data_IF_964868365136
#
_entry.id   IF_964868365136
#
_cell.length_a   1.000
_cell.length_b   1.000
_cell.length_c   1.000
_cell.angle_alpha   90.00
_cell.angle_beta   90.00
_cell.angle_gamma   90.00
#
_symmetry.space_group_name_H-M   'P 1'
#
loop_
_entity.id
_entity.type
_entity.pdbx_description
1 polymer ?
#
# COMPACT_ATOMS: atom_id res chain seq x y z
N UNK A 1 -5.47 5.58 -16.07
CA UNK A 1 -4.99 4.71 -14.93
C UNK A 1 -3.73 3.60 -15.44
N UNK A 2 -4.43 2.74 -16.38
CA UNK A 2 -3.28 1.31 -16.88
C UNK A 2 -1.62 1.92 -16.93
N UNK A 3 -1.47 3.05 -17.72
CA UNK A 3 -0.54 3.47 -18.60
C UNK A 3 0.37 4.05 -16.89
N UNK A 4 -0.35 4.77 -15.77
CA UNK A 4 0.13 5.66 -14.76
C UNK A 4 0.81 4.38 -14.06
N UNK A 5 0.07 3.21 -13.67
CA UNK A 5 0.59 1.85 -13.11
C UNK A 5 1.68 1.47 -13.56
N UNK A 6 2.13 1.15 -15.01
CA UNK A 6 2.89 0.27 -15.74
C UNK A 6 4.53 1.60 -15.87
N UNK A 7 4.23 3.00 -15.00
CA UNK A 7 5.12 3.74 -15.63
C UNK A 7 5.40 3.94 -17.06
N UNK A 8 4.05 3.93 -17.48
CA UNK A 8 4.74 4.10 -19.05
C UNK A 8 4.15 5.29 -19.95
N UNK A 9 4.29 6.36 -20.54
CA UNK A 9 3.75 7.52 -21.23
C UNK A 9 2.06 6.93 -21.90
N UNK A 10 1.07 7.82 -21.69
CA UNK A 10 -0.19 7.17 -22.01
C UNK A 10 0.08 7.13 -23.44
N UNK A 11 -0.59 6.47 -24.28
CA UNK A 11 -0.54 6.02 -25.56
C UNK A 11 -2.07 7.20 -26.60
N UNK A 12 -2.43 8.03 -25.28
CA UNK A 12 -2.61 9.10 -26.43
C UNK A 12 -2.54 10.53 -25.31
N UNK A 13 -1.69 11.35 -25.85
CA UNK A 13 -1.38 12.59 -25.47
C UNK A 13 -2.75 13.91 -25.91
N UNK A 14 -2.92 14.35 -24.40
CA UNK A 14 -4.13 15.22 -24.72
C UNK A 14 -3.86 16.55 -25.45
N UNK A 15 -2.56 16.68 -25.68
CA UNK A 15 -2.02 18.09 -26.64
C UNK A 15 -2.45 17.15 -28.50
N UNK A 16 -2.77 15.91 -28.37
CA UNK A 16 -3.09 15.83 -30.15
C UNK A 16 -4.44 15.18 -30.43
N UNK A 17 -5.24 15.77 -29.25
CA UNK A 17 -6.63 15.66 -28.70
C UNK A 17 -7.81 16.93 -29.53
N UNK A 18 -8.13 16.33 -30.68
CA UNK A 18 -8.80 17.97 -31.04
C UNK A 18 -10.52 17.62 -30.77
N UNK A 19 -11.08 16.19 -30.32
CA UNK A 19 -12.36 16.39 -29.99
C UNK A 19 -12.73 16.51 -28.87
N UNK A 20 -13.50 17.75 -28.70
CA UNK A 20 -14.18 18.28 -27.42
C UNK A 20 -14.52 17.31 -26.49
N UNK A 21 -14.86 17.91 -25.26
CA UNK A 21 -14.90 17.01 -24.68
C UNK A 21 -16.55 16.52 -24.18
N UNK A 22 -16.96 15.20 -23.78
CA UNK A 22 -18.66 15.07 -24.12
C UNK A 22 -19.21 15.92 -23.28
N UNK A 23 -20.59 16.61 -23.55
CA UNK A 23 -21.63 17.30 -23.12
C UNK A 23 -22.55 16.23 -22.37
N UNK A 24 -22.85 16.77 -20.42
CA UNK A 24 -23.76 16.05 -19.95
C UNK A 24 -24.68 16.55 -20.26
N UNK A 25 -25.19 17.59 -20.19
CA UNK A 25 -26.44 18.63 -20.83
C UNK A 25 -26.98 18.97 -21.62
N UNK A 26 -27.06 17.54 -22.74
CA UNK A 26 -27.50 18.01 -24.27
C UNK A 26 -28.98 17.90 -23.96
N UNK A 27 -29.71 18.73 -24.44
CA UNK A 27 -31.42 18.82 -24.97
C UNK A 27 -31.49 17.00 -25.49
N UNK A 28 -32.22 16.08 -24.96
CA UNK A 28 -33.09 14.66 -25.18
C UNK A 28 -31.94 13.98 -24.65
N UNK A 29 -30.95 14.00 -23.63
CA UNK A 29 -30.87 12.52 -22.74
C UNK A 29 -31.77 12.15 -21.99
N UNK A 30 -31.79 11.06 -22.09
CA UNK A 30 -32.69 10.58 -21.45
C UNK A 30 -32.40 9.55 -20.47
N UNK A 31 -30.86 10.11 -19.72
CA UNK A 31 -30.83 9.29 -18.74
C UNK A 31 -30.37 9.81 -17.81
N UNK A 32 -30.78 9.28 -16.42
CA UNK A 32 -31.01 9.84 -14.98
C UNK A 32 -29.68 10.86 -14.25
N UNK A 33 -29.72 11.92 -14.04
CA UNK A 33 -28.77 12.24 -13.64
C UNK A 33 -27.50 11.92 -12.70
N UNK A 34 -28.03 11.72 -11.87
CA UNK A 34 -27.36 9.94 -10.73
C UNK A 34 -26.28 9.21 -11.95
N UNK A 35 -26.77 8.78 -13.18
CA UNK A 35 -26.16 8.01 -13.81
C UNK A 35 -24.68 8.44 -14.73
N UNK A 36 -25.36 10.00 -14.90
CA UNK A 36 -24.41 10.55 -15.63
C UNK A 36 -23.08 11.65 -15.33
N UNK A 37 -23.71 11.56 -13.75
CA UNK A 37 -22.92 12.37 -12.96
C UNK A 37 -21.32 12.03 -11.81
N UNK A 38 -21.28 10.78 -12.62
CA UNK A 38 -19.99 9.87 -12.27
C UNK A 38 -19.03 9.99 -13.70
N UNK A 39 -19.59 9.91 -14.46
CA UNK A 39 -19.17 10.27 -15.77
C UNK A 39 -18.36 11.54 -16.35
N UNK A 40 -19.45 12.40 -16.07
CA UNK A 40 -18.84 14.07 -15.99
C UNK A 40 -17.58 14.26 -14.90
N UNK A 41 -17.48 14.09 -13.43
CA UNK A 41 -16.79 14.47 -12.54
C UNK A 41 -15.13 13.63 -13.18
N UNK A 42 -15.46 11.80 -13.83
CA UNK A 42 -14.03 11.09 -14.03
C UNK A 42 -13.98 12.02 -14.99
N UNK A 43 -14.04 12.64 -16.27
CA UNK A 43 -13.61 12.75 -17.53
C UNK A 43 -13.25 14.46 -17.13
N UNK A 44 -13.70 15.19 -16.08
CA UNK A 44 -13.14 16.46 -15.85
C UNK A 44 -11.82 16.00 -15.13
N UNK A 45 -11.61 15.15 -14.06
CA UNK A 45 -10.85 15.08 -13.51
C UNK A 45 -9.59 14.27 -13.79
N UNK A 46 -9.72 13.20 -14.99
CA UNK A 46 -8.94 12.94 -16.12
C UNK A 46 -8.38 14.01 -16.72
N UNK A 47 -9.08 15.26 -17.21
CA UNK A 47 -8.46 16.37 -17.71
C UNK A 47 -7.59 17.02 -16.71
N UNK A 48 -7.85 17.36 -15.74
CA UNK A 48 -7.42 18.58 -14.72
C UNK A 48 -6.81 18.05 -14.31
N UNK A 49 -6.73 17.24 -13.56
CA UNK A 49 -5.77 16.76 -12.56
C UNK A 49 -5.00 15.12 -12.82
N UNK A 50 -5.68 13.77 -13.18
CA UNK A 50 -4.84 13.03 -13.92
C UNK A 50 -3.84 13.33 -15.00
N UNK A 51 -4.38 13.81 -16.21
CA UNK A 51 -3.17 14.45 -17.02
C UNK A 51 -1.97 15.13 -16.65
N UNK A 52 -2.40 16.09 -15.71
CA UNK A 52 -1.12 17.12 -15.64
C UNK A 52 -0.33 16.13 -14.38
N UNK A 53 -0.92 15.39 -13.57
CA UNK A 53 -0.07 14.44 -12.86
C UNK A 53 0.85 13.89 -13.75
N UNK A 54 0.34 12.64 -14.84
CA UNK A 54 0.88 11.51 -15.53
C UNK A 54 1.95 12.68 -16.05
N UNK A 55 2.11 13.69 -16.86
CA UNK A 55 3.04 14.50 -17.50
C UNK A 55 3.98 15.26 -16.51
N UNK A 56 4.35 15.50 -15.12
CA UNK A 56 4.92 15.52 -14.32
C UNK A 56 5.87 14.19 -13.91
N UNK A 57 5.03 13.16 -13.69
CA UNK A 57 5.54 11.50 -13.50
C UNK A 57 6.55 11.10 -14.98
N UNK A 58 5.93 11.36 -15.74
CA UNK A 58 6.47 10.81 -17.01
C UNK A 58 7.88 11.98 -17.44
N UNK A 59 7.86 12.81 -17.17
CA UNK A 59 8.73 13.72 -17.55
C UNK A 59 10.56 13.22 -17.13
N UNK A 60 11.10 13.41 -18.55
CA UNK A 60 12.21 13.13 -18.45
C UNK A 60 13.39 13.69 -17.47
N UNK A 61 12.86 15.25 -17.05
CA UNK A 61 13.57 15.74 -16.30
C UNK A 61 13.00 16.20 -15.06
N UNK A 62 14.09 16.22 -14.33
CA UNK A 62 13.07 16.05 -12.78
C UNK A 62 12.52 17.58 -12.35
N UNK A 63 11.25 17.65 -11.98
CA UNK A 63 10.27 18.54 -11.75
C UNK A 63 10.32 18.82 -10.41
N UNK A 64 10.59 20.48 -10.05
CA UNK A 64 10.86 20.69 -8.74
C UNK A 64 9.64 19.83 -7.74
N UNK A 65 9.94 19.58 -6.49
CA UNK A 65 9.01 19.13 -5.93
C UNK A 65 7.74 20.23 -5.37
N UNK A 66 8.03 21.59 -5.15
CA UNK A 66 6.70 22.22 -5.15
C UNK A 66 5.73 22.06 -6.40
N UNK A 67 6.16 21.24 -7.19
CA UNK A 67 5.01 21.19 -8.13
C UNK A 67 4.29 19.91 -8.05
N UNK A 68 4.70 19.31 -7.34
CA UNK A 68 4.24 17.28 -6.77
C UNK A 68 3.42 17.68 -5.74
N UNK A 69 3.77 18.53 -4.82
CA UNK A 69 2.95 19.27 -4.07
C UNK A 69 1.71 20.09 -4.01
N UNK A 70 1.84 21.01 -5.18
CA UNK A 70 0.86 21.54 -5.55
C UNK A 70 0.04 20.77 -6.33
N UNK A 71 0.30 19.79 -7.25
CA UNK A 71 -0.48 18.71 -8.19
C UNK A 71 -1.32 17.91 -7.09
N UNK A 72 -0.66 17.66 -5.44
CA UNK A 72 -1.37 16.95 -4.67
C UNK A 72 -2.18 17.38 -3.96
N UNK A 73 -2.34 18.82 -3.94
CA UNK A 73 -3.26 19.69 -2.93
C UNK A 73 -4.84 19.62 -4.67
N UNK A 74 -3.82 19.82 -6.00
CA UNK A 74 -4.98 20.22 -6.29
C UNK A 74 -6.16 18.68 -6.83
N UNK A 75 -5.35 17.84 -6.42
CA UNK A 75 -6.28 16.37 -6.76
C UNK A 75 -7.24 16.18 -5.84
N UNK A 76 -6.16 16.97 -4.14
CA UNK A 76 -6.99 16.68 -3.19
C UNK A 76 -8.29 17.69 -2.90
N UNK A 77 -8.21 19.31 -3.23
CA UNK A 77 -9.19 20.02 -3.29
C UNK A 77 -10.12 20.06 -4.62
N UNK A 78 -9.73 18.98 -5.74
CA UNK A 78 -10.82 18.84 -6.46
C UNK A 78 -12.59 18.20 -6.04
N UNK A 79 -13.56 19.20 -6.25
CA UNK A 79 -14.62 18.88 -6.15
C UNK A 79 -15.59 17.71 -5.90
N UNK A 80 -16.14 16.70 -5.10
CA UNK A 80 -16.58 15.68 -5.42
C UNK A 80 -18.24 16.24 -5.15
N UNK A 81 -19.07 15.56 -6.22
CA UNK A 81 -20.38 15.97 -6.61
C UNK A 81 -20.99 15.17 -5.23
N UNK A 82 -22.18 15.91 -4.37
CA UNK A 82 -22.98 15.02 -3.11
C UNK A 82 -23.20 13.96 -3.45
N UNK A 83 -24.01 13.39 -4.21
CA UNK A 83 -23.79 12.31 -4.74
C UNK A 83 -23.15 11.06 -4.67
N UNK A 84 -21.94 11.52 -5.09
CA UNK A 84 -20.76 10.56 -4.79
C UNK A 84 -20.02 10.56 -3.43
N UNK A 85 -20.04 11.68 -2.36
CA UNK A 85 -19.52 12.14 -1.57
C UNK A 85 -20.06 11.32 -0.02
N UNK A 86 -19.26 10.16 -0.32
CA UNK A 86 -20.00 9.06 0.89
C UNK A 86 -19.50 9.64 2.18
N UNK A 87 -19.19 10.82 2.89
CA UNK A 87 -19.15 11.63 4.00
C UNK A 87 -20.36 12.25 4.38
N UNK A 88 -21.70 12.45 3.04
CA UNK A 88 -22.25 13.07 3.93
C UNK A 88 -23.93 12.33 4.74
N UNK A 89 -23.12 10.74 4.59
CA UNK A 89 -24.20 10.11 6.10
C UNK A 89 -25.56 9.63 5.14
N UNK A 90 -25.21 9.72 4.12
CA UNK A 90 -26.71 9.71 3.13
C UNK A 90 -27.14 8.09 2.57
N UNK A 91 -28.41 7.94 2.69
CA UNK A 91 -29.26 6.24 2.92
C UNK A 91 -28.27 5.54 1.56
N UNK A 92 -28.12 4.08 2.34
CA UNK A 92 -27.62 3.14 1.50
C UNK A 92 -28.02 3.58 -0.05
N UNK A 93 -26.67 3.62 -0.74
CA UNK A 93 -26.56 4.08 -2.15
C UNK A 93 -27.14 3.00 -3.07
N UNK A 94 -27.84 2.95 -3.97
CA UNK A 94 -27.81 2.28 -5.08
C UNK A 94 -26.58 1.50 -5.43
N UNK A 95 -26.70 0.09 -5.60
CA UNK A 95 -25.66 -0.21 -6.06
C UNK A 95 -24.57 0.23 -7.19
N UNK A 96 -25.05 0.80 -8.25
CA UNK A 96 -23.86 1.74 -9.18
C UNK A 96 -23.76 2.54 -8.81
N UNK A 97 -24.00 3.37 -7.23
CA UNK A 97 -23.55 4.70 -7.21
C UNK A 97 -22.49 4.22 -5.88
N UNK A 98 -23.10 3.03 -5.00
CA UNK A 98 -21.63 2.69 -4.10
C UNK A 98 -20.40 2.14 -4.98
N UNK A 99 -20.33 1.26 -6.18
CA UNK A 99 -19.63 1.24 -6.90
C UNK A 99 -18.54 2.75 -7.37
N UNK A 100 -19.57 3.61 -8.11
CA UNK A 100 -19.10 4.75 -8.63
C UNK A 100 -18.36 5.44 -7.32
N UNK A 101 -18.63 5.78 -6.11
CA UNK A 101 -18.57 6.27 -5.09
C UNK A 101 -16.53 5.09 -4.21
N UNK A 102 -16.84 4.38 -4.75
CA UNK A 102 -15.49 3.06 -4.41
C UNK A 102 -14.74 3.32 -5.75
N UNK A 103 -14.90 3.81 -6.68
CA UNK A 103 -13.88 4.36 -7.82
C UNK A 103 -13.63 5.11 -7.92
N UNK A 104 -14.38 6.39 -7.85
CA UNK A 104 -13.81 7.71 -7.41
C UNK A 104 -12.80 7.89 -6.37
N UNK A 105 -13.13 7.45 -5.00
CA UNK A 105 -12.44 7.50 -3.58
C UNK A 105 -11.30 6.52 -3.94
N UNK A 106 -10.97 5.37 -4.47
CA UNK A 106 -10.13 5.34 -5.06
C UNK A 106 -8.52 5.04 -6.07
N UNK A 107 -10.10 5.66 -7.01
CA UNK A 107 -8.91 6.51 -8.31
C UNK A 107 -8.15 7.36 -7.72
N UNK A 108 -8.99 8.30 -7.06
CA UNK A 108 -8.32 9.47 -6.41
C UNK A 108 -6.79 9.53 -5.53
N UNK A 109 -7.23 8.68 -4.88
CA UNK A 109 -6.02 7.87 -4.13
C UNK A 109 -4.76 7.80 -4.47
N UNK A 110 -5.02 6.16 -5.90
CA UNK A 110 -4.05 6.16 -6.91
C UNK A 110 -3.47 7.04 -7.49
N UNK A 111 -4.06 8.14 -7.94
CA UNK A 111 -2.73 9.14 -8.42
C UNK A 111 -2.24 9.71 -7.57
N UNK A 112 -2.91 10.34 -6.05
CA UNK A 112 -1.88 10.90 -5.09
C UNK A 112 -0.50 10.02 -5.39
N UNK A 113 -1.02 8.75 -5.17
CA UNK A 113 0.31 7.81 -4.67
C UNK A 113 1.07 7.42 -5.75
N UNK A 114 0.79 7.81 -6.59
CA UNK A 114 1.62 7.59 -8.20
C UNK A 114 2.59 8.82 -7.97
N UNK A 115 1.93 9.95 -7.78
CA UNK A 115 2.54 10.88 -7.82
C UNK A 115 3.81 11.12 -6.79
N UNK A 116 3.35 10.60 -5.91
CA UNK A 116 4.07 10.76 -4.56
C UNK A 116 5.21 9.27 -4.77
N UNK A 117 5.30 8.56 -5.47
CA UNK A 117 5.78 6.82 -5.53
C UNK A 117 7.19 7.16 -5.51
N UNK A 118 7.72 8.05 -6.65
CA UNK A 118 9.42 8.22 -6.56
C UNK A 118 10.06 8.83 -5.27
N UNK A 119 9.35 9.85 -4.35
CA UNK A 119 9.74 10.51 -2.95
C UNK A 119 9.86 9.16 -2.18
N UNK A 120 8.61 8.78 -2.20
CA UNK A 120 8.39 7.43 -1.14
C UNK A 120 9.59 6.60 -1.25
N UNK A 121 9.67 5.91 -2.58
CA UNK A 121 10.86 5.19 -2.75
C UNK A 121 12.11 5.62 -2.37
N UNK A 122 12.24 6.84 -3.08
CA UNK A 122 13.94 7.10 -2.46
C UNK A 122 13.78 7.53 -0.89
N UNK A 123 12.84 8.23 -0.12
CA UNK A 123 13.35 8.03 1.42
C UNK A 123 13.24 6.63 1.40
N UNK A 124 12.30 5.63 1.46
CA UNK A 124 12.70 4.25 2.31
C UNK A 124 14.04 3.65 1.46
N UNK A 125 13.99 4.05 0.34
CA UNK A 125 15.70 3.24 -0.05
C UNK A 125 17.21 3.74 0.30
N UNK A 126 17.04 4.92 0.98
CA UNK A 126 17.90 5.89 1.67
C UNK A 126 18.82 5.20 2.85
N UNK A 127 20.01 4.84 3.05
CA UNK A 127 20.53 4.47 4.48
C UNK A 127 20.07 5.20 5.19
N UNK A 128 20.09 6.54 5.47
CA UNK A 128 19.86 7.30 6.71
C UNK A 128 17.96 6.56 7.16
N UNK A 129 18.08 7.24 8.86
CA UNK A 129 16.71 6.50 9.21
C UNK A 129 15.43 7.82 9.12
N UNK A 130 14.67 7.63 8.57
CA UNK A 130 13.48 8.72 8.13
C UNK A 130 13.29 8.93 9.31
N UNK A 131 13.23 10.71 9.50
CA UNK A 131 12.35 11.57 10.58
C UNK A 131 11.59 12.06 9.67
N UNK A 132 10.70 12.90 10.75
CA UNK A 132 9.85 13.31 10.08
C UNK A 132 10.21 15.19 9.55
N UNK A 133 11.36 15.42 9.62
CA UNK A 133 11.83 16.29 9.46
C UNK A 133 12.98 16.29 8.23
N UNK A 134 12.07 15.12 7.23
CA UNK A 134 12.82 15.02 6.06
C UNK A 134 12.78 15.54 4.77
N UNK A 135 13.11 16.24 4.03
CA UNK A 135 12.80 17.15 2.76
C UNK A 135 11.40 16.80 2.05
N UNK A 136 11.60 14.98 2.31
CA UNK A 136 10.29 14.34 1.43
C UNK A 136 9.11 13.74 2.61
N UNK A 137 8.87 13.94 3.90
CA UNK A 137 8.32 13.46 4.72
C UNK A 137 6.90 14.08 3.74
N UNK A 138 6.59 15.24 3.58
CA UNK A 138 4.99 14.95 2.79
C UNK A 138 4.24 13.99 2.32
N UNK A 139 5.60 13.75 1.19
CA UNK A 139 5.58 12.26 0.44
C UNK A 139 4.89 11.28 0.73
N UNK A 140 6.19 10.94 2.00
CA UNK A 140 6.00 9.52 2.87
C UNK A 140 4.35 9.48 3.57
N UNK A 141 4.35 10.90 4.28
CA UNK A 141 2.69 11.24 4.99
C UNK A 141 1.54 10.69 3.77
N UNK A 142 1.64 11.12 2.63
CA UNK A 142 0.77 11.24 1.26
C UNK A 142 0.51 10.04 1.02
N UNK A 143 1.18 9.00 1.30
CA UNK A 143 1.67 7.73 0.48
C UNK A 143 1.00 6.79 1.51
N UNK A 144 1.05 7.35 3.11
CA UNK A 144 0.57 6.46 3.87
C UNK A 144 -0.92 6.44 3.78
N UNK A 145 -1.73 7.97 3.79
CA UNK A 145 -2.78 8.10 3.87
C UNK A 145 -3.83 7.88 2.70
N UNK A 146 -3.00 7.58 1.88
CA UNK A 146 -3.54 7.45 0.35
C UNK A 146 -3.51 5.68 0.63
N UNK A 147 -2.48 5.00 0.94
CA UNK A 147 -3.06 3.62 1.21
C UNK A 147 -4.08 3.01 1.78
N UNK A 148 -3.74 3.70 3.21
CA UNK A 148 -5.13 3.42 4.13
C UNK A 148 -6.73 4.00 3.90
N UNK A 149 -6.82 5.15 2.75
CA UNK A 149 -7.74 5.06 2.47
C UNK A 149 -8.42 4.38 1.27
N UNK A 150 -7.11 3.77 0.59
CA UNK A 150 -7.95 2.58 -0.21
C UNK A 150 -8.27 1.16 0.34
N UNK A 151 -7.63 0.91 1.15
CA UNK A 151 -7.93 -0.26 2.47
C UNK A 151 -9.05 0.06 2.94
N UNK A 152 -9.58 1.02 3.50
CA UNK A 152 -10.60 1.78 3.50
C UNK A 152 -12.19 2.03 2.85
N UNK A 153 -11.71 2.15 1.21
CA UNK A 153 -12.78 2.35 0.58
C UNK A 153 -13.38 0.81 0.00
N UNK A 154 -12.37 0.13 -0.23
CA UNK A 154 -12.26 -1.41 -0.39
C UNK A 154 -12.78 -2.08 0.47
N UNK A 155 -13.48 -1.63 1.89
CA UNK A 155 -13.77 -2.80 3.02
C UNK A 155 -14.86 -2.03 3.06
N UNK A 156 -15.24 -1.14 3.18
CA UNK A 156 -16.46 -0.28 3.09
C UNK A 156 -17.57 -1.02 1.81
N UNK A 157 -16.76 -0.96 0.59
CA UNK A 157 -17.30 -1.45 -0.59
C UNK A 157 -17.48 -2.90 -0.38
N UNK A 158 -16.51 -3.87 0.08
CA UNK A 158 -17.06 -5.25 0.47
C UNK A 158 -17.84 -5.42 1.54
N UNK A 159 -18.09 -4.70 2.53
CA UNK A 159 -19.47 -4.84 3.57
C UNK A 159 -20.52 -4.53 2.82
N UNK A 160 -20.65 -3.91 1.75
CA UNK A 160 -21.75 -3.25 1.41
C UNK A 160 -22.24 -4.15 0.31
N UNK A 161 -21.20 -4.45 -0.30
CA UNK A 161 -21.49 -5.25 -2.27
C UNK A 161 -20.18 -6.21 -2.39
N UNK A 162 -20.13 -7.16 -1.54
CA UNK A 162 -19.10 -8.43 -1.31
C UNK A 162 -18.91 -9.00 -3.33
N UNK A 163 -20.05 -8.99 -3.45
CA UNK A 163 -20.21 -10.32 -4.65
C UNK A 163 -19.81 -9.28 -5.48
N UNK A 164 -19.89 -7.94 -5.73
CA UNK A 164 -19.34 -7.33 -7.12
C UNK A 164 -18.18 -6.43 -6.92
N UNK A 165 -18.10 -6.26 -5.49
CA UNK A 165 -16.72 -6.05 -5.64
C UNK A 165 -15.38 -7.02 -5.94
N UNK A 166 -15.93 -8.41 -5.51
CA UNK A 166 -15.12 -9.70 -6.08
C UNK A 166 -14.74 -9.59 -7.70
N UNK A 167 -15.81 -9.13 -8.10
CA UNK A 167 -15.81 -8.87 -9.95
C UNK A 167 -14.86 -7.62 -10.52
N UNK A 168 -14.35 -7.01 -10.12
CA UNK A 168 -14.07 -5.79 -9.91
C UNK A 168 -12.14 -5.90 -9.34
N UNK A 169 -11.75 -6.94 -9.78
CA UNK A 169 -10.10 -7.02 -9.53
C UNK A 169 -9.47 -6.28 -8.88
N UNK A 170 -9.38 -4.83 -9.74
CA UNK A 170 -8.59 -3.92 -9.83
C UNK A 170 -8.69 -3.13 -7.99
N UNK A 171 -9.82 -3.37 -7.23
CA UNK A 171 -9.94 -2.71 -6.21
C UNK A 171 -9.00 -3.95 -4.95
N UNK A 172 -8.94 -5.30 -5.27
CA UNK A 172 -7.97 -6.27 -4.69
C UNK A 172 -6.76 -5.84 -4.92
N UNK A 173 -6.15 -5.79 -6.50
CA UNK A 173 -4.91 -5.29 -6.60
C UNK A 173 -4.45 -4.02 -5.95
N UNK A 174 -5.21 -2.84 -5.75
CA UNK A 174 -4.91 -1.45 -5.40
C UNK A 174 -4.84 -2.32 -3.93
N UNK A 175 -5.60 -2.97 -3.15
CA UNK A 175 -5.69 -3.17 -1.72
C UNK A 175 -4.84 -3.80 -1.43
N UNK A 176 -4.01 -5.01 -2.29
CA UNK A 176 -2.64 -5.75 -2.07
C UNK A 176 -1.69 -4.30 -1.97
N UNK A 177 -1.30 -3.88 -2.84
CA UNK A 177 -0.67 -2.68 -2.99
C UNK A 177 -0.59 -1.81 -2.40
N UNK A 178 -1.39 -1.23 -1.35
CA UNK A 178 -1.26 -0.65 -0.63
C UNK A 178 -0.24 -1.10 0.83
N UNK A 179 -0.89 -2.23 1.06
CA UNK A 179 -0.60 -3.09 1.96
C UNK A 179 0.74 -3.21 1.96
N UNK A 180 1.80 -4.11 0.78
CA UNK A 180 2.37 -3.77 0.60
C UNK A 180 3.25 -2.22 0.74
N UNK A 181 2.96 -1.57 0.11
CA UNK A 181 3.65 0.11 0.40
C UNK A 181 4.00 -0.24 2.26
N UNK A 182 2.38 -0.42 2.91
CA UNK A 182 2.31 0.35 4.78
C UNK A 182 3.55 -0.77 5.05
N UNK A 183 3.49 -2.27 4.91
CA UNK A 183 4.72 -3.36 4.92
C UNK A 183 6.19 -2.91 4.85
N UNK A 184 6.24 -2.28 3.62
CA UNK A 184 7.54 -1.09 3.65
C UNK A 184 8.16 -0.12 4.28
N UNK A 185 7.10 0.92 4.51
CA UNK A 185 7.25 1.53 5.67
C UNK A 185 7.43 1.23 6.88
N UNK A 186 6.70 0.31 6.98
CA UNK A 186 6.80 -0.31 8.43
C UNK A 186 8.29 -0.45 8.65
N UNK A 187 8.97 -1.72 8.07
CA UNK A 187 10.40 -2.32 7.76
C UNK A 187 10.88 -0.91 7.69
N UNK A 188 11.20 -0.33 6.80
CA UNK A 188 12.41 1.11 6.68
C UNK A 188 12.23 2.37 7.42
N UNK A 189 11.39 2.56 8.33
CA UNK A 189 11.09 3.45 8.82
C UNK A 189 10.41 2.87 10.46
N UNK A 190 11.00 1.92 11.55
CA UNK A 190 10.44 0.99 12.31
C UNK A 190 10.12 2.53 13.58
N UNK A 191 10.82 3.61 13.77
CA UNK A 191 10.97 4.48 14.84
C UNK A 191 9.99 5.25 14.42
N UNK A 192 8.85 5.67 13.20
CA UNK A 192 8.37 6.80 12.21
C UNK A 192 6.91 6.68 13.17
N UNK A 193 6.22 7.67 13.71
CA UNK A 193 4.94 7.47 14.15
C UNK A 193 4.05 7.37 13.59
N UNK A 194 4.22 6.99 12.05
CA UNK A 194 3.33 5.76 11.33
C UNK A 194 3.25 4.56 11.38
N UNK A 195 4.40 4.35 11.89
CA UNK A 195 4.70 2.67 12.26
C UNK A 195 3.38 2.00 12.98
N UNK A 196 3.55 2.01 13.84
CA UNK A 196 1.68 1.87 14.69
C UNK A 196 0.52 1.40 13.88
N UNK A 197 0.53 3.16 13.59
CA UNK A 197 -0.96 2.90 12.65
C UNK A 197 -1.07 1.96 11.39
N UNK A 198 0.03 1.76 10.60
CA UNK A 198 0.35 1.22 9.68
C UNK A 198 -0.14 -0.12 10.02
N UNK A 199 0.68 -0.96 10.89
CA UNK A 199 0.61 -2.00 11.69
C UNK A 199 -1.06 -2.64 11.78
N UNK A 200 -2.18 -1.38 12.35
CA UNK A 200 -2.97 -1.49 12.95
C UNK A 200 -4.21 -1.73 11.23
N UNK A 201 -3.72 -0.81 9.81
CA UNK A 201 -4.06 -0.76 8.57
C UNK A 201 -3.79 -2.23 8.15
N UNK A 202 -2.20 -2.59 7.95
CA UNK A 202 -1.99 -3.90 7.72
C UNK A 202 -2.33 -5.23 8.40
N UNK A 203 -2.83 -5.33 9.66
CA UNK A 203 -4.11 -6.18 10.46
C UNK A 203 -5.89 -6.29 9.75
N UNK A 204 -5.89 -5.26 9.48
CA UNK A 204 -7.31 -4.78 8.56
C UNK A 204 -7.46 -5.23 7.36
N UNK A 205 -6.15 -4.88 6.71
CA UNK A 205 -6.42 -5.69 5.42
C UNK A 205 -6.51 -7.13 5.59
N UNK A 206 -5.49 -7.81 6.30
CA UNK A 206 -5.41 -9.09 6.12
C UNK A 206 -6.41 -9.75 7.11
N UNK A 207 -7.73 -9.06 7.66
CA UNK A 207 -9.44 -9.21 8.28
C UNK A 207 -9.67 -9.53 6.82
N UNK A 208 -9.82 -8.04 6.38
CA UNK A 208 -10.81 -8.07 5.01
C UNK A 208 -10.48 -9.11 3.58
N UNK A 209 -8.99 -9.36 3.50
CA UNK A 209 -8.88 -10.28 2.27
C UNK A 209 -9.05 -11.89 2.93
N UNK A 210 -9.18 -12.14 4.33
CA UNK A 210 -9.54 -13.43 5.14
C UNK A 210 -11.17 -13.70 4.65
N UNK A 211 -11.86 -12.67 4.43
CA UNK A 211 -13.28 -12.42 4.42
C UNK A 211 -13.41 -12.63 3.18
N UNK A 212 -12.73 -11.59 2.23
CA UNK A 212 -12.64 -12.12 0.75
C UNK A 212 -12.08 -13.61 0.02
N UNK A 213 -11.12 -13.95 0.45
CA UNK A 213 -11.01 -15.32 0.17
C UNK A 213 -12.03 -16.67 -0.08
N UNK A 214 -13.25 -16.38 0.34
CA UNK A 214 -14.38 -17.26 0.63
C UNK A 214 -15.04 -16.92 -0.92
N UNK A 215 -14.52 -15.89 -1.37
CA UNK A 215 -15.47 -15.42 -2.96
C UNK A 215 -14.55 -15.30 -3.69
N UNK A 216 -13.52 -15.06 -3.59
CA UNK A 216 -12.26 -13.86 -4.73
C UNK A 216 -11.25 -14.65 -4.31
N UNK A 217 -10.91 -15.79 -5.06
CA UNK A 217 -9.40 -16.72 -5.56
C UNK A 217 -8.21 -16.04 -5.43
N UNK A 218 -8.64 -14.84 -6.25
CA UNK A 218 -7.20 -13.72 -5.69
C UNK A 218 -6.82 -13.69 -3.99
N UNK A 219 -7.55 -13.68 -3.69
CA UNK A 219 -7.90 -13.33 -1.81
C UNK A 219 -7.00 -14.68 -1.38
N UNK A 220 -7.47 -15.92 -2.15
CA UNK A 220 -7.06 -17.10 -1.61
C UNK A 220 -5.56 -17.41 -1.44
N UNK A 221 -5.22 -16.63 -2.88
CA UNK A 221 -3.28 -16.94 -3.70
C UNK A 221 -2.93 -15.88 -2.63
N UNK A 222 -3.28 -14.47 -2.15
CA UNK A 222 -2.58 -13.42 -1.77
C UNK A 222 -2.69 -13.56 0.10
N UNK A 223 -3.60 -14.30 0.59
CA UNK A 223 -3.79 -14.08 1.55
C UNK A 223 -2.23 -14.59 2.34
N UNK A 224 -1.54 -15.95 2.25
CA UNK A 224 -0.47 -16.12 2.76
C UNK A 224 0.13 -15.07 2.58
N UNK A 225 0.86 -14.61 1.90
CA UNK A 225 1.74 -13.69 1.87
C UNK A 225 1.88 -12.24 2.17
N UNK A 226 0.48 -11.89 2.30
CA UNK A 226 -0.19 -10.91 2.85
C UNK A 226 0.28 -11.13 4.78
N UNK A 227 -0.43 -12.00 5.36
CA UNK A 227 0.11 -12.50 6.67
C UNK A 227 1.47 -12.75 6.75
N UNK A 228 2.30 -13.07 5.90
CA UNK A 228 3.81 -13.16 6.18
C UNK A 228 4.43 -11.59 6.33
N UNK A 229 4.15 -10.27 5.16
CA UNK A 229 4.51 -9.43 5.16
C UNK A 229 4.09 -8.49 6.82
N UNK A 230 2.85 -8.76 6.84
CA UNK A 230 2.41 -8.24 8.23
C UNK A 230 3.35 -8.77 9.34
N UNK A 231 3.09 -9.78 9.49
CA UNK A 231 4.08 -10.86 10.93
C UNK A 231 5.89 -10.35 10.78
N UNK A 232 6.63 -10.16 9.25
CA UNK A 232 7.73 -9.67 9.42
C UNK A 232 8.03 -7.94 9.62
N UNK A 233 6.84 -7.37 9.26
CA UNK A 233 6.54 -6.05 9.08
C UNK A 233 6.73 -5.44 10.91
N UNK A 234 5.94 -6.49 11.90
CA UNK A 234 5.49 -6.39 13.06
C UNK A 234 7.13 -6.67 13.92
N UNK A 235 7.39 -7.63 13.73
CA UNK A 235 8.45 -8.23 13.92
C UNK A 235 9.71 -7.48 14.05
N UNK A 236 9.79 -6.47 12.62
CA UNK A 236 11.01 -5.13 12.93
C UNK A 236 10.30 -4.35 13.62
N UNK A 237 9.33 -3.96 13.84
CA UNK A 237 8.74 -3.09 14.74
C UNK A 237 8.87 -3.50 16.07
N UNK A 238 8.73 -4.54 16.66
CA UNK A 238 9.22 -4.88 18.16
C UNK A 238 10.19 -4.83 18.03
N UNK A 239 11.28 -5.36 17.29
CA UNK A 239 12.94 -5.79 17.61
C UNK A 239 13.32 -3.77 18.24
N UNK A 240 13.10 -3.14 17.12
CA UNK A 240 13.12 -1.42 17.43
C UNK A 240 12.91 -1.32 18.16
N UNK A 241 12.03 -1.42 19.30
CA UNK A 241 11.08 -0.84 20.20
C UNK A 241 11.86 -1.53 21.32
N UNK A 242 12.04 -2.89 21.64
CA UNK A 242 12.98 -3.43 22.31
C UNK A 242 14.39 -2.86 22.76
N UNK A 243 15.27 -2.70 21.37
CA UNK A 243 16.69 -2.23 21.15
C UNK A 243 16.47 -1.00 22.05
N UNK A 244 15.59 0.14 21.67
CA UNK A 244 14.93 1.49 22.28
C UNK A 244 14.91 1.55 23.00
N UNK A 245 13.76 0.35 24.09
CA UNK A 245 14.07 0.28 25.51
C UNK A 245 14.88 0.05 26.18
N UNK A 246 15.95 -0.82 25.04
CA UNK A 246 17.20 -1.01 26.28
C UNK A 246 18.34 -0.19 26.61
N UNK A 247 18.48 1.00 24.98
CA UNK A 247 19.39 2.31 24.97
C UNK A 247 18.93 3.38 25.58
N UNK A 248 17.75 2.99 26.39
CA UNK A 248 16.59 3.97 27.66
C UNK A 248 17.03 3.90 28.50
N UNK A 249 17.05 2.68 29.10
CA UNK A 249 17.83 2.39 30.32
C UNK A 249 19.18 1.76 30.71
N UNK A 250 19.70 2.40 29.76
CA UNK A 250 21.33 2.26 29.91
C UNK A 250 21.83 3.87 29.90
N UNK A 251 20.81 4.62 29.09
CA UNK A 251 21.76 6.27 29.61
C UNK A 251 20.32 6.41 30.56
N UNK A 252 20.10 6.38 31.22
CA UNK A 252 19.28 6.91 32.79
C UNK A 252 20.18 8.73 32.54
N UNK A 253 18.88 9.54 32.55
CA UNK A 253 19.05 11.01 32.71
C UNK A 253 19.22 12.38 31.76
N UNK A 254 19.61 11.90 30.57
CA UNK A 254 20.30 12.81 30.32
C UNK A 254 19.07 12.99 28.52
N UNK A 255 18.64 12.53 28.54
CA UNK A 255 17.66 12.30 27.27
C UNK A 255 16.07 12.79 27.45
N UNK A 256 16.15 13.83 28.24
CA UNK A 256 15.00 14.63 28.73
C UNK A 256 14.59 16.00 27.73
N UNK A 257 15.25 16.20 26.06
CA UNK A 257 15.81 17.09 25.98
C UNK A 257 15.67 17.32 24.43
N UNK A 258 15.01 16.47 23.52
CA UNK A 258 14.35 16.30 22.21
C UNK A 258 13.35 16.14 21.85
N UNK A 259 12.20 16.00 22.62
CA UNK A 259 10.97 16.48 21.89
C UNK A 259 9.56 17.33 22.69
N UNK A 260 10.68 18.49 23.65
CA UNK A 260 9.61 19.23 24.35
C UNK A 260 10.02 20.47 23.59
N UNK A 261 10.96 20.96 22.77
CA UNK A 261 11.12 22.49 22.18
C UNK A 261 10.84 22.53 20.67
N UNK A 262 10.07 22.29 20.06
CA UNK A 262 9.57 22.90 18.77
C UNK A 262 7.99 23.34 19.09
N UNK A 263 7.85 24.85 19.77
CA UNK A 263 6.53 25.06 19.79
C UNK A 263 5.90 25.70 18.63
N UNK A 264 4.36 24.74 18.15
CA UNK A 264 3.81 25.53 17.58
C UNK A 264 3.98 25.96 15.89
N UNK A 265 5.21 25.10 15.67
CA UNK A 265 5.90 25.71 14.31
C UNK A 265 5.81 24.43 13.13
N UNK A 266 4.50 24.72 11.94
CA UNK A 266 4.79 23.85 10.82
C UNK A 266 6.23 23.73 10.34
N UNK A 267 6.19 22.20 10.55
CA UNK A 267 7.82 21.45 10.04
C UNK A 267 7.70 22.51 8.90
N UNK A 268 9.10 23.01 8.81
CA UNK A 268 9.55 23.34 7.41
C UNK A 268 9.37 22.66 5.88
N UNK A 269 9.34 21.57 5.99
CA UNK A 269 8.75 20.40 4.93
C UNK A 269 7.85 20.21 4.40
N UNK A 270 6.93 20.86 5.47
CA UNK A 270 5.30 20.63 5.09
C UNK A 270 4.59 22.00 4.92
N UNK A 271 5.39 23.37 4.86
CA UNK A 271 5.30 24.46 4.80
C UNK A 271 4.90 24.80 2.88
N UNK A 272 4.86 23.80 2.17
CA UNK A 272 4.47 23.94 0.92
C UNK A 272 3.23 22.45 0.82
N UNK A 273 3.09 21.67 1.81
CA UNK A 273 1.67 20.85 1.73
C UNK A 273 0.78 21.06 2.14
N UNK A 274 -0.07 20.12 1.20
CA UNK A 274 -1.66 20.25 1.50
C UNK A 274 -1.75 20.31 3.30
N UNK A 275 -3.41 21.11 3.32
CA UNK A 275 -3.73 21.45 4.50
C UNK A 275 -4.08 20.02 5.81
N UNK A 276 -4.71 19.09 4.52
CA UNK A 276 -5.08 17.66 5.09
C UNK A 276 -3.67 17.14 5.78
N UNK A 277 -2.99 16.87 4.84
CA UNK A 277 -1.37 16.47 5.25
C UNK A 277 -0.84 17.25 6.93
N UNK A 278 -1.36 18.55 6.93
CA UNK A 278 -0.44 19.43 8.11
C UNK A 278 -1.61 18.81 9.41
N UNK A 279 -2.93 18.94 8.97
CA UNK A 279 -3.54 18.31 9.99
C UNK A 279 -3.33 17.16 10.54
N UNK A 280 -3.58 16.44 9.96
CA UNK A 280 -3.05 14.64 10.38
C UNK A 280 -1.31 14.69 11.12
N UNK A 281 -0.33 15.42 10.19
CA UNK A 281 0.96 15.63 11.46
C UNK A 281 0.66 16.10 12.55
N UNK A 282 -0.58 17.38 12.94
CA UNK A 282 -0.69 17.83 13.98
C UNK A 282 -1.40 16.11 14.80
N UNK A 283 -1.94 15.95 14.40
CA UNK A 283 -3.05 15.00 14.90
C UNK A 283 -2.09 13.58 15.47
N UNK A 284 -1.18 13.63 14.74
CA UNK A 284 0.08 12.39 15.09
C UNK A 284 0.63 12.94 16.49
N UNK A 285 1.15 14.27 16.11
CA UNK A 285 1.98 14.40 17.40
C UNK A 285 0.67 14.81 18.84
N UNK A 286 -0.22 14.86 18.59
CA UNK A 286 -0.92 14.38 20.06
C UNK A 286 -1.53 13.72 20.23
N UNK A 287 -1.52 12.73 19.46
CA UNK A 287 -1.52 10.98 19.60
C UNK A 287 0.10 10.35 20.10
N UNK A 288 1.12 11.36 20.21
CA UNK A 288 2.26 11.14 20.47
C UNK A 288 2.74 11.89 21.62
N UNK A 289 1.70 12.41 22.63
CA UNK A 289 2.20 13.04 24.34
C UNK A 289 2.69 11.04 25.02
N UNK A 290 3.74 11.79 25.41
CA UNK A 290 4.44 10.72 26.53
C UNK A 290 3.83 9.67 26.73
N UNK A 291 4.72 8.29 26.44
CA UNK A 291 4.36 6.92 27.27
C UNK A 291 5.82 6.69 28.07
N UNK A 292 6.05 6.81 29.30
CA UNK A 292 6.65 6.41 30.19
C UNK A 292 5.64 5.39 30.97
N UNK A 293 5.67 4.17 30.26
CA UNK A 293 4.85 2.96 31.22
C UNK A 293 5.74 2.43 31.66
N UNK A 294 5.95 2.76 33.11
CA UNK A 294 6.65 1.93 33.89
C UNK A 294 5.81 0.49 34.16
N UNK A 295 6.60 -0.88 34.04
CA UNK A 295 5.92 -1.68 34.36
C UNK A 295 7.04 -2.21 35.43
N UNK A 296 6.64 -2.42 36.64
CA UNK A 296 7.14 -3.12 37.67
C UNK A 296 7.64 -4.16 37.70
N UNK A 297 8.89 -3.85 37.83
CA UNK A 297 9.60 -5.42 37.93
C UNK A 297 9.32 -6.23 39.17
N UNK A 298 8.69 -7.70 38.99
CA UNK A 298 8.62 -8.26 40.21
C UNK A 298 9.97 -8.94 40.61
N UNK A 299 10.03 -8.87 41.98
CA UNK A 299 11.64 -9.14 42.89
C UNK A 299 12.39 -10.72 42.17
N UNK A 300 13.42 -10.66 42.20
CA UNK A 300 14.33 -11.57 42.03
C UNK A 300 14.31 -12.57 42.91
N UNK A 301 14.30 -13.64 42.97
CA UNK A 301 14.97 -15.07 44.29
C UNK A 301 15.36 -16.15 43.57
N UNK A 302 16.50 -16.28 43.80
CA UNK A 302 17.44 -17.59 43.74
C UNK A 302 17.64 -18.97 42.58
N UNK A 303 18.71 -18.49 41.84
CA UNK A 303 19.63 -19.48 41.26
C UNK A 303 18.57 -21.32 41.96
N UNK A 304 18.95 -21.92 40.86
CA UNK A 304 20.13 -23.48 40.67
C UNK A 304 20.37 -23.47 39.73
N UNK A 305 21.44 -23.66 39.66
CA UNK A 305 22.58 -24.36 38.30
C UNK A 305 22.05 -25.80 37.51
N UNK A 306 22.10 -26.23 36.88
CA UNK A 306 23.48 -27.18 36.42
C UNK A 306 23.38 -27.44 34.96
N UNK A 307 25.29 -27.58 35.11
CA UNK A 307 26.14 -27.89 34.24
C UNK A 307 25.48 -28.56 32.78
N UNK A 308 26.51 -27.85 31.59
CA UNK A 308 27.19 -28.45 30.36
C UNK A 308 26.58 -29.88 29.62
N UNK A 309 26.13 -29.16 28.10
CA UNK A 309 27.17 -29.98 26.93
C UNK A 309 27.05 -29.53 26.00
N UNK A 310 28.35 -29.51 25.27
CA UNK A 310 28.85 -28.91 24.05
C UNK A 310 28.42 -30.15 22.55
N UNK A 311 27.63 -29.87 21.72
CA UNK A 311 28.14 -30.04 20.38
C UNK A 311 27.55 -29.60 19.36
N UNK A 312 28.40 -29.25 18.27
CA UNK A 312 27.68 -29.47 16.64
C UNK A 312 27.43 -30.47 16.21
N UNK A 313 26.29 -30.20 15.23
CA UNK A 313 26.26 -30.36 13.85
C UNK A 313 24.88 -30.22 13.35
N UNK A 314 24.74 -30.27 12.43
CA UNK A 314 23.68 -30.35 11.39
C UNK A 314 22.60 -31.42 11.04
N UNK A 315 22.19 -31.24 10.93
CA UNK A 315 20.55 -31.95 10.37
C UNK A 315 19.26 -31.39 9.87
N UNK A 316 19.50 -31.80 9.25
CA UNK A 316 17.87 -31.52 8.01
C UNK A 316 16.96 -33.00 8.04
N UNK A 317 16.05 -33.68 8.30
CA UNK A 317 15.18 -34.45 7.63
C UNK A 317 14.81 -34.49 6.34
N UNK A 318 15.14 -35.47 5.46
CA UNK A 318 14.68 -35.98 4.31
C UNK A 318 13.11 -36.24 4.10
N UNK A 319 11.99 -35.82 3.69
CA UNK A 319 10.53 -36.18 3.65
C UNK A 319 10.50 -36.76 2.05
N UNK A 320 11.03 -37.08 1.48
CA UNK A 320 10.42 -37.68 0.45
C UNK A 320 10.18 -39.54 0.66
N UNK A 321 9.32 -39.39 1.19
CA UNK A 321 8.37 -41.63 1.06
C UNK A 321 7.14 -40.93 0.25
N UNK A 322 7.14 -41.15 -1.13
CA UNK A 322 5.99 -41.51 -1.87
C UNK A 322 5.35 -42.93 -1.81
N UNK A 323 4.30 -43.69 -1.35
CA UNK A 323 3.66 -44.57 -1.32
C UNK A 323 1.97 -44.29 -2.00
N UNK A 324 1.79 -44.46 -3.29
CA UNK A 324 0.81 -44.90 -3.70
C UNK A 324 0.75 -46.08 -4.76
N UNK A 325 0.15 -47.26 -4.32
CA UNK A 325 0.15 -48.55 -4.79
C UNK A 325 -1.13 -48.22 -6.12
N UNK A 326 -0.75 -49.10 -7.14
CA UNK A 326 -1.02 -48.53 -8.45
C UNK A 326 -2.27 -49.77 -8.82
N UNK A 327 -3.09 -49.58 -9.76
CA UNK A 327 -3.62 -50.52 -10.75
C UNK A 327 -3.44 -49.59 -12.36
N UNK A 328 -3.09 -51.02 -13.42
CA UNK A 328 -2.66 -50.30 -14.54
C UNK A 328 -3.44 -50.34 -15.65
N UNK A 329 -3.35 -50.40 -16.66
CA UNK A 329 -3.24 -51.14 -18.17
C UNK A 329 -3.57 -50.17 -19.38
N UNK A 330 -1.86 -49.96 -20.26
CA UNK A 330 -2.28 -49.70 -21.50
C UNK A 330 -3.19 -49.14 -22.92
N UNK A 331 -2.27 -48.41 -23.42
CA UNK A 331 -3.05 -48.05 -24.70
C UNK A 331 -2.46 -46.82 -25.44
N UNK A 332 -1.61 -46.58 -26.32
CA UNK A 332 -0.80 -46.10 -27.22
C UNK A 332 -1.19 -44.41 -27.70
N UNK A 333 -0.37 -43.71 -28.22
CA UNK A 333 -0.04 -42.92 -28.91
C UNK A 333 1.38 -41.86 -29.13
N UNK A 334 2.48 -42.16 -29.56
CA UNK A 334 3.14 -40.98 -29.43
C UNK A 334 3.58 -39.58 -30.57
N UNK A 335 3.53 -38.84 -30.50
CA UNK A 335 3.45 -37.81 -31.37
C UNK A 335 4.76 -37.14 -31.55
N UNK A 336 5.38 -37.42 -32.83
CA UNK A 336 7.38 -36.58 -33.48
C UNK A 336 7.08 -35.85 -32.73
N UNK A 337 8.48 -35.32 -32.17
CA UNK A 337 8.70 -33.31 -32.06
C UNK A 337 8.66 -32.86 -32.84
N UNK A 338 7.97 -31.61 -32.75
CA UNK A 338 8.43 -30.13 -33.53
C UNK A 338 9.94 -29.60 -33.01
N UNK A 339 10.33 -28.83 -33.81
CA UNK A 339 12.08 -28.37 -33.42
C UNK A 339 12.22 -26.95 -32.94
N UNK A 340 11.11 -26.75 -31.64
CA UNK A 340 11.47 -25.24 -31.08
C UNK A 340 11.63 -25.91 -29.59
N UNK A 341 13.05 -26.31 -29.01
CA UNK A 341 12.90 -25.84 -27.62
C UNK A 341 12.76 -24.91 -27.31
N UNK A 342 12.54 -25.00 -26.10
CA UNK A 342 12.69 -23.93 -24.92
C UNK A 342 13.46 -24.53 -23.93
N UNK A 343 14.90 -23.97 -23.53
CA UNK A 343 15.53 -24.15 -22.96
C UNK A 343 14.79 -24.43 -21.39
N UNK A 344 15.88 -25.01 -20.78
CA UNK A 344 15.16 -25.53 -19.59
C UNK A 344 15.28 -24.65 -18.26
N UNK A 345 14.31 -24.16 -17.86
CA UNK A 345 14.16 -23.94 -16.16
C UNK A 345 15.70 -23.74 -15.51
N UNK A 346 16.27 -22.62 -15.26
CA UNK A 346 17.27 -22.60 -14.45
C UNK A 346 16.66 -22.49 -13.49
N UNK A 347 16.56 -23.31 -12.54
CA UNK A 347 15.73 -23.49 -11.08
C UNK A 347 16.75 -23.27 -10.03
N UNK A 348 16.27 -21.58 -9.39
CA UNK A 348 17.01 -21.25 -8.07
C UNK A 348 15.97 -21.44 -7.45
N UNK A 349 15.56 -22.64 -6.65
CA UNK A 349 15.08 -22.84 -5.29
C UNK A 349 15.65 -22.30 -4.54
N UNK A 350 14.89 -21.77 -3.62
CA UNK A 350 14.95 -20.31 -1.96
C UNK A 350 15.17 -19.03 -2.69
N UNK A 351 14.17 -18.55 -2.52
CA UNK A 351 14.58 -16.97 -2.55
C UNK A 351 13.57 -16.01 -2.09
N UNK A 352 14.63 -15.97 -0.42
CA UNK A 352 13.27 -14.86 0.61
C UNK A 352 13.23 -13.78 -0.06
N UNK A 353 11.77 -13.25 0.40
CA UNK A 353 11.19 -11.89 0.13
C UNK A 353 12.26 -10.76 0.38
N UNK A 354 13.04 -10.24 -0.53
CA UNK A 354 13.73 -9.51 -0.46
C UNK A 354 13.29 -8.15 -0.90
N UNK A 355 13.55 -7.45 0.13
CA UNK A 355 12.91 -5.61 0.45
C UNK A 355 14.15 -4.83 -0.12
N UNK A 356 15.26 -4.96 -0.25
CA UNK A 356 16.50 -4.16 -0.60
C UNK A 356 16.35 -3.80 -2.38
N UNK A 357 15.77 -4.62 -2.96
CA UNK A 357 15.42 -4.17 -4.42
C UNK A 357 13.91 -4.41 -4.70
N UNK A 358 12.74 -4.29 -4.20
CA UNK A 358 11.40 -4.06 -4.41
C UNK A 358 10.75 -5.58 -5.11
N UNK A 359 11.95 -6.46 -5.38
CA UNK A 359 11.08 -7.94 -6.26
C UNK A 359 10.54 -8.28 -5.14
N UNK A 360 8.52 -8.48 -5.92
CA UNK A 360 8.20 -9.59 -5.24
C UNK A 360 7.09 -10.63 -6.16
N UNK A 361 8.05 -11.89 -6.06
CA UNK A 361 7.75 -13.22 -6.99
C UNK A 361 7.95 -13.50 -8.45
N UNK A 362 8.34 -14.53 -8.82
CA UNK A 362 9.04 -14.94 -10.10
C UNK A 362 7.46 -16.23 -10.88
N UNK A 363 6.48 -16.08 -9.66
CA UNK A 363 5.49 -16.76 -10.08
C UNK A 363 4.48 -16.80 -10.26
N UNK A 364 3.75 -15.63 -10.92
CA UNK A 364 2.88 -14.59 -10.99
C UNK A 364 2.66 -14.18 -12.33
N UNK A 365 3.32 -14.71 -12.78
CA UNK A 365 3.64 -13.99 -14.40
C UNK A 365 2.48 -13.78 -15.24
N UNK A 366 1.04 -14.81 -15.02
CA UNK A 366 -0.11 -14.58 -15.85
C UNK A 366 -1.16 -13.76 -15.80
N UNK A 367 -0.74 -12.71 -14.68
CA UNK A 367 -1.80 -11.69 -14.40
C UNK A 367 -0.71 -10.84 -14.38
N UNK A 368 -0.65 -9.61 -15.17
CA UNK A 368 -0.43 -8.09 -15.46
C UNK A 368 -1.24 -7.90 -14.10
N UNK A 369 -0.14 -7.38 -13.54
CA UNK A 369 -0.89 -6.34 -11.72
C UNK A 369 -0.58 -4.97 -12.46
N UNK A 370 -2.22 -4.39 -12.02
CA UNK A 370 -1.57 -3.26 -11.92
C UNK A 370 -1.69 -2.79 -10.72
N UNK A 371 -0.35 -3.45 -10.34
CA UNK A 371 0.56 -2.88 -8.85
C UNK A 371 1.18 -1.63 -8.68
N UNK A 372 0.59 -1.37 -7.53
CA UNK A 372 1.20 0.01 -7.19
C UNK A 372 2.96 -0.27 -7.07
N UNK A 373 2.91 -1.85 -7.28
CA UNK A 373 4.57 -1.83 -6.71
C UNK A 373 5.05 -2.76 -7.82
#
# INVERSE_FOLDING_TARGET
MQSLSLGRPPSICLAHVDTKPPSYDAHGLYVPEEEVIYHQWKNTFFIQCLNPALETIIAVQPVDYSVTLGLDAQIRDFAVPDLLDNRKGNPPPARFLAMQRALLSTGRDIVILQLHRRYFIQTMSSPVAFELHHTYAPSVLATYLGAASIITAVEMLFETEAQLSARFLCFWFNSFSAAVTLALLVSRAPASPLAPCALNDLDRVSRLFRKAAKILPFSVKTLPVMLKMTEKARSIHMNWRTQAGIDQTKFGNDAQLRLGEVGNCILPSFSGSHFMLRQYLEHLRNITPMMPLSIPAPPSTATIDHLLSSNNRAWLPDIYSFNSVGVGVEGYATSPPTPFMPSEPRVKNLESLNFDHGALMTDLEETSFMAWF
#
